data_IF_767693330319
#
_entry.id   IF_767693330319
#
_cell.length_a   1.000
_cell.length_b   1.000
_cell.length_c   1.000
_cell.angle_alpha   90.00
_cell.angle_beta   90.00
_cell.angle_gamma   90.00
#
_symmetry.space_group_name_H-M   'P 1'
#
loop_
_entity.id
_entity.type
_entity.pdbx_description
1 polymer ?
#
# COMPACT_ATOMS: atom_id res chain seq x y z
N UNK A 1 -3.64 -5.60 -4.82
CA UNK A 1 -3.47 -5.74 -3.74
C UNK A 1 -3.30 -6.81 -3.04
N UNK A 2 -4.40 -7.27 -2.72
CA UNK A 2 -5.24 -9.01 -2.17
C UNK A 2 -4.38 -10.00 -2.81
N UNK A 3 -4.25 -10.21 -4.26
CA UNK A 3 -4.19 -11.18 -4.73
C UNK A 3 -2.65 -10.87 -4.72
N UNK A 4 -1.99 -9.91 -4.54
CA UNK A 4 -0.07 -9.64 -4.70
C UNK A 4 0.05 -10.41 -2.97
N UNK A 5 -0.67 -10.21 -2.40
CA UNK A 5 -0.60 -10.96 -0.88
C UNK A 5 -0.94 -12.20 -0.74
N UNK A 6 -2.23 -12.69 -1.60
CA UNK A 6 -2.64 -13.99 -1.30
C UNK A 6 -1.60 -14.91 -2.39
N UNK A 7 -1.67 -14.76 -3.48
CA UNK A 7 -1.56 -15.62 -4.75
C UNK A 7 0.02 -15.51 -5.86
N UNK A 8 0.68 -14.16 -5.53
CA UNK A 8 1.75 -13.53 -6.09
C UNK A 8 2.76 -13.73 -5.49
N UNK A 9 2.81 -12.64 -4.55
CA UNK A 9 4.08 -12.11 -3.25
C UNK A 9 4.61 -13.67 -2.92
N UNK A 10 6.13 -13.06 -2.79
CA UNK A 10 6.92 -14.15 -1.84
C UNK A 10 6.85 -12.91 -0.56
N UNK A 11 6.75 -13.81 0.82
CA UNK A 11 7.10 -13.59 2.11
C UNK A 11 8.07 -12.43 2.03
N UNK A 12 9.40 -12.55 1.17
CA UNK A 12 10.47 -11.41 1.68
C UNK A 12 9.64 -9.98 0.26
N UNK A 13 9.20 -10.61 -0.21
CA UNK A 13 8.96 -9.58 -1.36
C UNK A 13 7.62 -8.61 -0.69
N UNK A 14 6.80 -9.17 0.04
CA UNK A 14 5.93 -8.72 0.94
C UNK A 14 5.75 -8.13 2.47
N UNK A 15 6.96 -8.59 2.76
CA UNK A 15 7.59 -7.35 3.82
C UNK A 15 7.96 -6.22 3.11
N UNK A 16 8.74 -6.10 2.23
CA UNK A 16 9.39 -5.11 1.32
C UNK A 16 8.44 -4.38 0.92
N UNK A 17 7.26 -4.57 0.46
CA UNK A 17 6.09 -4.43 -0.13
C UNK A 17 5.13 -4.02 1.01
N UNK A 18 5.01 -4.25 2.00
CA UNK A 18 4.53 -3.60 3.74
C UNK A 18 5.38 -2.39 4.25
N UNK A 19 6.48 -2.71 4.11
CA UNK A 19 7.35 -1.36 4.36
C UNK A 19 7.02 -0.46 3.51
N UNK A 20 7.09 -0.22 2.45
CA UNK A 20 6.88 0.67 1.52
C UNK A 20 5.79 1.62 1.74
N UNK A 21 4.69 0.57 1.85
CA UNK A 21 3.16 1.32 2.56
C UNK A 21 3.40 2.23 3.82
N UNK A 22 4.07 1.44 4.78
CA UNK A 22 3.99 2.04 6.11
C UNK A 22 4.82 3.67 5.90
N UNK A 23 5.93 3.37 4.99
CA UNK A 23 6.40 4.89 4.68
C UNK A 23 5.88 5.83 3.69
N UNK A 24 5.01 5.26 3.02
CA UNK A 24 4.14 5.68 2.14
C UNK A 24 5.08 7.05 1.15
N UNK A 25 6.03 6.65 0.65
CA UNK A 25 6.89 7.45 -0.25
C UNK A 25 7.44 6.79 -1.55
N UNK A 26 7.83 7.22 -2.76
CA UNK A 26 7.87 7.16 -4.14
C UNK A 26 8.99 6.18 -4.33
N UNK A 27 10.22 6.44 -3.41
CA UNK A 27 10.92 6.16 -3.30
C UNK A 27 11.55 4.76 -3.10
N UNK A 28 10.27 4.76 -2.11
CA UNK A 28 10.70 2.83 -1.86
C UNK A 28 9.87 2.36 -3.26
N UNK A 29 10.22 2.64 -4.60
CA UNK A 29 9.51 2.16 -5.51
C UNK A 29 11.00 1.11 -5.96
N UNK A 30 12.18 1.57 -5.66
CA UNK A 30 13.47 1.17 -6.34
C UNK A 30 13.93 -0.04 -4.94
N UNK A 31 13.30 -0.17 -4.29
CA UNK A 31 13.31 -1.35 -3.27
C UNK A 31 11.95 -3.02 -3.88
N UNK A 32 11.20 -2.31 -4.05
CA UNK A 32 10.29 -3.25 -4.83
C UNK A 32 10.45 -4.32 -6.45
N UNK A 33 10.40 -5.28 -6.56
CA UNK A 33 10.22 -6.04 -7.87
C UNK A 33 9.11 -5.29 -8.65
N UNK A 34 9.78 -5.45 -10.17
CA UNK A 34 8.81 -4.60 -11.06
C UNK A 34 7.21 -4.68 -10.96
N UNK A 35 6.65 -6.05 -11.08
CA UNK A 35 5.50 -6.30 -10.82
C UNK A 35 4.83 -5.24 -9.42
N UNK A 36 5.54 -4.89 -8.85
CA UNK A 36 4.98 -4.06 -7.21
C UNK A 36 4.99 -2.79 -7.88
N UNK A 37 6.15 -2.93 -8.13
CA UNK A 37 6.37 -1.54 -8.57
C UNK A 37 5.11 -0.89 -9.28
N UNK A 38 4.65 -0.76 -10.20
CA UNK A 38 3.11 -1.10 -11.25
C UNK A 38 2.23 -0.43 -10.07
N UNK A 39 1.70 -1.27 -9.14
CA UNK A 39 0.69 -1.46 -8.21
C UNK A 39 0.78 -0.33 -6.97
N UNK A 40 2.19 -0.21 -6.48
CA UNK A 40 2.64 0.78 -5.62
C UNK A 40 2.10 1.81 -6.04
N UNK A 41 2.92 2.01 -7.50
CA UNK A 41 2.71 3.43 -7.73
C UNK A 41 1.34 4.37 -8.23
N UNK A 42 0.56 3.13 -8.54
CA UNK A 42 -0.65 3.50 -9.18
C UNK A 42 -1.95 3.51 -7.66
N UNK A 43 -1.34 3.17 -6.73
CA UNK A 43 -2.33 2.85 -5.30
C UNK A 43 -1.28 4.90 -5.22
N UNK A 44 -0.48 5.42 -5.19
CA UNK A 44 0.32 6.57 -4.93
C UNK A 44 -0.71 7.42 -5.13
N UNK A 45 -0.35 7.11 -6.78
CA UNK A 45 -0.96 8.33 -7.56
C UNK A 45 -2.76 8.14 -7.10
N UNK A 46 -3.43 7.51 -7.23
CA UNK A 46 -5.00 7.40 -6.50
C UNK A 46 -5.06 7.95 -5.81
N UNK A 47 -4.07 7.52 -4.73
CA UNK A 47 -4.29 8.47 -3.23
C UNK A 47 -3.83 9.80 -3.15
N UNK A 48 -2.39 10.32 -4.52
CA UNK A 48 -2.84 11.81 -4.39
C UNK A 48 -3.67 12.44 -5.27
N UNK A 49 -4.52 12.16 -6.26
CA UNK A 49 -5.75 12.47 -6.83
C UNK A 49 -6.80 12.58 -5.60
N UNK A 50 -7.00 11.66 -5.39
CA UNK A 50 -8.02 12.02 -3.96
C UNK A 50 -7.84 12.89 -2.81
N UNK A 51 -6.69 12.75 -2.38
CA UNK A 51 -6.31 14.24 -1.48
C UNK A 51 -6.67 15.54 -2.23
N UNK A 52 -6.07 15.68 -3.38
CA UNK A 52 -6.05 16.74 -4.28
C UNK A 52 -7.74 17.21 -4.43
N UNK A 53 -8.45 16.28 -4.76
CA UNK A 53 -9.93 16.56 -4.83
C UNK A 53 -10.53 16.65 -3.40
N UNK A 54 -10.18 16.16 -2.38
CA UNK A 54 -11.05 16.28 -0.83
C UNK A 54 -9.97 18.02 -0.49
N UNK A 55 -9.35 18.42 -0.80
CA UNK A 55 -8.66 19.68 -0.10
C UNK A 55 -9.70 20.46 -1.07
N UNK A 56 -10.62 20.27 -2.24
CA UNK A 56 -10.94 21.65 -2.63
C UNK A 56 -12.62 20.91 -2.23
N UNK A 57 -12.91 20.44 -1.23
CA UNK A 57 -13.70 20.17 -0.72
C UNK A 57 -14.09 20.16 1.30
N UNK A 58 -13.03 20.68 1.54
CA UNK A 58 -12.13 20.32 3.22
C UNK A 58 -12.36 19.35 3.51
N UNK A 59 -12.03 18.13 3.09
CA UNK A 59 -12.17 16.60 3.54
C UNK A 59 -10.88 16.21 3.85
N UNK A 60 -9.98 16.90 3.66
CA UNK A 60 -8.30 16.35 4.27
C UNK A 60 -8.23 16.13 6.00
N UNK A 61 -8.94 15.86 6.60
CA UNK A 61 -9.04 15.12 8.06
C UNK A 61 -9.71 13.62 7.35
N UNK A 62 -10.37 13.25 6.87
CA UNK A 62 -11.40 11.97 5.78
C UNK A 62 -10.04 11.75 5.78
N UNK A 63 -9.56 11.91 4.21
CA UNK A 63 -8.46 11.38 3.81
C UNK A 63 -7.31 10.54 4.82
N UNK A 64 -6.99 11.67 5.62
CA UNK A 64 -6.21 10.96 6.44
C UNK A 64 -6.33 9.57 6.74
N UNK A 65 -7.39 9.85 7.51
CA UNK A 65 -7.71 8.29 8.46
C UNK A 65 -7.95 7.56 7.39
N UNK A 66 -8.30 7.90 5.81
CA UNK A 66 -8.21 6.63 4.25
C UNK A 66 -7.19 6.27 4.58
N UNK A 67 -6.17 7.01 4.80
CA UNK A 67 -4.44 6.79 4.09
C UNK A 67 -4.36 6.04 5.33
N UNK A 68 -4.18 6.09 6.75
CA UNK A 68 -4.14 5.41 7.44
C UNK A 68 -4.85 3.54 7.94
N UNK A 69 -5.75 4.15 7.39
CA UNK A 69 -7.18 2.71 7.13
C UNK A 69 -6.18 1.74 6.27
N UNK A 70 -5.91 2.82 4.94
CA UNK A 70 -4.96 1.75 3.92
C UNK A 70 -3.74 1.27 4.23
N UNK A 71 -2.82 1.72 5.07
CA UNK A 71 -1.67 1.03 5.33
C UNK A 71 -1.82 -0.08 7.06
N UNK A 72 -2.66 -0.20 7.56
CA UNK A 72 -3.30 -1.13 8.53
C UNK A 72 -4.09 -2.23 7.50
N UNK A 73 -4.46 -1.86 6.88
CA UNK A 73 -5.10 -3.15 5.82
C UNK A 73 -4.05 -4.07 4.96
N UNK A 74 -2.85 -3.17 4.50
CA UNK A 74 -1.96 -3.87 4.39
C UNK A 74 -0.88 -4.25 5.19
N UNK A 75 -0.57 -4.07 6.42
CA UNK A 75 0.06 -4.94 7.52
C UNK A 75 -1.02 -6.31 8.04
N UNK A 76 -2.35 -6.22 7.66
CA UNK A 76 -3.11 -7.36 7.91
C UNK A 76 -3.03 -8.23 6.87
N UNK A 77 -3.15 -7.74 5.53
CA UNK A 77 -2.49 -9.08 4.53
C UNK A 77 -1.52 -9.25 4.69
N UNK A 78 -0.39 -8.82 5.11
CA UNK A 78 1.15 -9.29 5.44
C UNK A 78 0.72 -10.79 6.65
N UNK A 79 0.21 -9.86 7.76
CA UNK A 79 -0.33 -11.20 8.90
C UNK A 79 -0.77 -12.28 8.54
N UNK A 80 -1.66 -11.99 7.36
CA UNK A 80 -2.50 -13.30 6.83
C UNK A 80 -1.96 -13.96 6.09
N UNK A 81 -1.31 -13.68 5.07
CA UNK A 81 0.02 -14.30 4.53
C UNK A 81 1.07 -15.23 5.08
N UNK A 82 1.51 -14.44 6.03
CA UNK A 82 2.54 -15.22 7.18
C UNK A 82 1.50 -16.33 7.82
N UNK A 83 0.40 -16.47 8.39
CA UNK A 83 -0.20 -17.39 8.44
C UNK A 83 -0.63 -18.41 7.38
N UNK A 84 -1.14 -18.31 6.62
CA UNK A 84 -1.36 -18.51 5.37
C UNK A 84 0.12 -19.62 4.78
N UNK A 85 0.93 -19.25 4.88
CA UNK A 85 2.70 -20.03 4.25
C UNK A 85 3.22 -20.65 5.53
N UNK A 86 2.65 -20.79 6.78
CA UNK A 86 2.85 -21.77 7.81
C UNK A 86 2.43 -22.99 7.88
#
# INVERSE_FOLDING_TARGET
LDDIYDAYGTIDELKLFTEAFQRWDVHSLDLLPDYMKLCYQGVLDFYNEIEEEMAKQGGLHRFYYAKEAMKKTVEFYFVEAQWSNN
#
